data_IF_499961409040
#
_entry.id   IF_499961409040
#
_cell.length_a   1.000
_cell.length_b   1.000
_cell.length_c   1.000
_cell.angle_alpha   90.00
_cell.angle_beta   90.00
_cell.angle_gamma   90.00
#
_symmetry.space_group_name_H-M   'P 1'
#
loop_
_entity.id
_entity.type
_entity.pdbx_description
1 polymer ?
#
# COMPACT_ATOMS: atom_id res chain seq x y z
N UNK A 1 43.57 -19.02 -10.98
CA UNK A 1 42.27 -18.47 -10.74
C UNK A 1 42.44 -17.20 -11.43
N UNK A 2 42.27 -16.71 -12.86
CA UNK A 2 43.02 -14.96 -13.34
C UNK A 2 42.03 -14.24 -12.66
N UNK A 3 42.09 -13.08 -11.82
CA UNK A 3 41.40 -11.73 -11.39
C UNK A 3 41.20 -11.06 -12.93
N UNK A 4 39.57 -11.46 -13.34
CA UNK A 4 39.48 -10.60 -14.35
C UNK A 4 39.30 -8.97 -13.87
N UNK A 5 39.93 -7.90 -14.05
CA UNK A 5 40.54 -7.02 -13.89
C UNK A 5 39.43 -5.92 -14.82
N UNK A 6 38.17 -5.53 -14.51
CA UNK A 6 37.27 -4.66 -15.22
C UNK A 6 38.12 -3.25 -15.59
N UNK A 7 37.78 -2.95 -16.66
CA UNK A 7 38.42 -1.75 -17.07
C UNK A 7 37.39 -0.81 -15.96
N UNK A 8 37.97 0.67 -16.10
CA UNK A 8 37.09 2.01 -15.52
C UNK A 8 36.19 2.34 -16.07
N UNK A 9 36.09 2.56 -17.36
CA UNK A 9 34.86 2.45 -18.10
C UNK A 9 33.79 1.57 -17.56
N UNK A 10 34.12 0.17 -17.51
CA UNK A 10 33.29 -0.63 -17.28
C UNK A 10 32.55 -0.36 -15.46
N UNK A 11 33.59 -0.34 -14.88
CA UNK A 11 33.31 -0.08 -13.36
C UNK A 11 32.53 1.60 -13.08
N UNK A 12 33.04 2.48 -14.30
CA UNK A 12 32.17 3.67 -14.35
C UNK A 12 29.84 3.49 -14.75
N UNK A 13 30.52 2.63 -15.82
CA UNK A 13 28.86 1.88 -16.43
C UNK A 13 27.74 1.72 -15.32
N UNK A 14 28.77 0.63 -14.65
CA UNK A 14 28.45 0.16 -13.57
C UNK A 14 27.93 0.55 -12.32
N UNK A 15 28.68 1.85 -12.06
CA UNK A 15 28.22 2.36 -10.73
C UNK A 15 27.19 3.37 -11.35
N UNK A 16 26.58 4.01 -12.56
CA UNK A 16 25.84 4.35 -12.88
C UNK A 16 24.37 3.84 -12.95
N UNK A 17 24.59 2.48 -13.19
CA UNK A 17 23.57 1.60 -13.45
C UNK A 17 23.22 1.60 -12.17
N UNK A 18 23.99 1.38 -11.28
CA UNK A 18 23.85 0.99 -9.51
C UNK A 18 23.05 2.40 -8.99
N UNK A 19 23.29 3.54 -9.27
CA UNK A 19 22.74 4.92 -8.92
C UNK A 19 21.49 4.52 -9.53
N UNK A 20 21.19 4.76 -11.02
CA UNK A 20 19.70 4.30 -11.56
C UNK A 20 18.59 3.70 -10.76
N UNK A 21 19.35 2.29 -10.53
CA UNK A 21 18.46 1.41 -9.56
C UNK A 21 18.01 2.05 -8.47
N UNK A 22 18.57 2.70 -7.87
CA UNK A 22 18.10 3.49 -6.56
C UNK A 22 17.80 4.42 -6.24
N UNK A 23 17.32 4.70 -7.20
CA UNK A 23 16.40 5.88 -7.16
C UNK A 23 14.59 5.43 -8.20
N UNK A 24 14.44 4.37 -8.57
CA UNK A 24 13.16 3.52 -8.48
C UNK A 24 12.78 3.27 -7.92
N UNK A 25 13.50 3.07 -6.55
CA UNK A 25 12.74 2.12 -4.74
C UNK A 25 11.97 3.45 -4.49
N UNK A 26 11.14 4.17 -5.29
CA UNK A 26 10.18 4.73 -4.48
C UNK A 26 8.95 4.15 -4.86
N UNK A 27 8.77 3.28 -3.33
CA UNK A 27 7.81 2.59 -2.90
C UNK A 27 6.68 3.51 -2.54
N UNK A 28 5.56 3.63 -3.53
CA UNK A 28 4.19 4.38 -3.00
C UNK A 28 3.45 3.63 -2.02
N UNK A 29 3.36 4.07 -0.79
CA UNK A 29 2.97 3.17 -0.28
C UNK A 29 1.70 2.39 0.05
N UNK A 30 0.78 3.25 -0.50
CA UNK A 30 -0.56 3.53 -0.85
C UNK A 30 -1.08 3.12 -1.42
N UNK A 31 -0.78 3.09 -3.08
CA UNK A 31 -1.22 2.34 -4.09
C UNK A 31 -0.63 1.07 -3.61
N UNK A 32 0.75 0.44 -3.03
CA UNK A 32 1.54 -0.44 -2.29
C UNK A 32 0.55 -0.87 -1.81
N UNK A 33 -0.15 -0.56 -0.24
CA UNK A 33 -0.82 -1.21 0.43
C UNK A 33 -2.45 -1.48 -0.27
N UNK A 34 -2.96 -0.53 -1.10
CA UNK A 34 -4.37 -1.00 -1.67
C UNK A 34 -4.11 -2.45 -2.58
N UNK A 35 -3.01 -2.08 -3.35
CA UNK A 35 -2.78 -3.44 -4.03
C UNK A 35 -2.83 -5.07 -3.49
N UNK A 36 -1.69 -4.51 -2.61
CA UNK A 36 -1.67 -5.79 -1.45
C UNK A 36 -2.89 -6.61 -0.42
N UNK A 37 -3.91 -5.82 -0.77
CA UNK A 37 -4.74 -6.21 0.16
C UNK A 37 -5.37 -6.93 -0.79
N UNK A 38 -5.81 -6.45 -2.19
CA UNK A 38 -6.45 -7.24 -3.60
C UNK A 38 -5.87 -8.36 -3.39
N UNK A 39 -4.53 -8.55 -3.52
CA UNK A 39 -4.00 -9.62 -4.09
C UNK A 39 -3.81 -10.63 -3.01
N UNK A 40 -3.56 -10.17 -1.57
CA UNK A 40 -3.42 -10.99 -0.54
C UNK A 40 -5.28 -11.80 0.24
N UNK A 41 -5.80 -11.30 -0.92
CA UNK A 41 -7.39 -11.29 -0.24
C UNK A 41 -7.76 -12.89 -1.04
N UNK A 42 -8.56 -14.00 -0.21
CA UNK A 42 -9.09 -15.36 -1.30
C UNK A 42 -10.07 -15.20 -1.93
N UNK A 43 -9.60 -15.92 -3.60
CA UNK A 43 -10.65 -15.25 -4.22
C UNK A 43 -12.43 -15.96 -4.44
N UNK A 44 -12.76 -16.46 -3.18
CA UNK A 44 -13.61 -16.73 -2.39
C UNK A 44 -14.14 -15.71 -1.79
N UNK A 45 -13.68 -15.39 -0.90
CA UNK A 45 -14.14 -13.95 -0.52
C UNK A 45 -13.14 -12.66 -0.55
N UNK A 46 -13.29 -12.03 -1.87
CA UNK A 46 -12.45 -11.13 -2.50
C UNK A 46 -12.66 -9.42 -1.34
N UNK A 47 -11.95 -8.85 -1.25
CA UNK A 47 -12.17 -7.79 -0.10
C UNK A 47 -12.28 -6.61 -0.95
N UNK A 48 -12.14 -6.42 -2.25
CA UNK A 48 -12.46 -4.93 -2.84
C UNK A 48 -13.80 -4.50 -2.24
N UNK A 49 -14.95 -5.05 -1.83
CA UNK A 49 -16.35 -4.36 -1.73
C UNK A 49 -16.21 -3.93 -0.15
N UNK A 50 -14.95 -4.58 0.87
CA UNK A 50 -14.59 -4.00 1.72
C UNK A 50 -13.80 -2.84 2.06
N UNK A 51 -13.48 -2.22 1.07
CA UNK A 51 -12.74 -1.04 1.15
C UNK A 51 -13.24 0.02 0.51
N UNK A 52 -12.95 1.08 1.35
CA UNK A 52 -13.57 2.51 1.11
C UNK A 52 -12.32 3.06 0.84
N UNK A 53 -11.94 3.91 -0.02
CA UNK A 53 -11.23 5.09 -0.13
C UNK A 53 -12.11 6.68 -0.31
N UNK A 54 -10.70 7.66 -0.01
CA UNK A 54 -11.87 9.19 -0.14
C UNK A 54 -12.37 9.38 -1.77
N UNK A 55 -12.30 8.81 -2.63
CA UNK A 55 -13.10 7.98 -3.79
C UNK A 55 -14.54 8.19 -4.34
N UNK A 56 -14.35 6.93 -3.64
CA UNK A 56 -15.68 6.01 -3.35
C UNK A 56 -16.41 6.99 -2.98
N UNK A 57 -18.05 6.81 -3.45
CA UNK A 57 -19.57 7.70 -2.69
C UNK A 57 -19.85 7.07 -1.08
N UNK A 58 -19.40 6.17 -0.97
CA UNK A 58 -19.61 5.20 0.41
C UNK A 58 -18.84 5.74 1.38
N UNK A 59 -17.46 6.41 1.25
CA UNK A 59 -16.65 6.62 2.27
C UNK A 59 -16.93 7.31 3.03
N UNK A 60 -17.70 8.31 3.34
CA UNK A 60 -18.13 9.11 4.08
C UNK A 60 -19.42 8.60 5.13
N UNK A 61 -20.00 8.03 4.52
CA UNK A 61 -21.13 7.12 5.17
C UNK A 61 -20.38 6.15 5.92
N UNK A 62 -19.94 5.44 5.76
CA UNK A 62 -19.09 4.50 6.05
C UNK A 62 -18.52 4.98 7.38
N UNK A 63 -17.40 5.79 7.06
CA UNK A 63 -16.51 6.57 8.16
C UNK A 63 -17.31 6.98 9.33
N UNK A 64 -18.19 7.70 9.07
CA UNK A 64 -19.51 8.08 10.21
C UNK A 64 -20.34 7.29 10.58
N UNK A 65 -20.41 6.46 10.35
CA UNK A 65 -21.47 5.06 11.03
C UNK A 65 -20.33 4.44 12.11
N UNK A 66 -18.98 4.72 12.03
CA UNK A 66 -18.21 3.76 13.24
C UNK A 66 -17.86 5.01 14.28
N UNK A 67 -17.78 6.39 13.58
CA UNK A 67 -17.40 7.43 14.67
C UNK A 67 -18.35 7.48 15.72
N UNK A 68 -17.55 7.05 17.14
CA UNK A 68 -18.50 6.89 18.15
C UNK A 68 -18.74 8.53 19.01
N UNK A 69 -17.24 9.28 19.51
CA UNK A 69 -17.04 9.84 19.66
C UNK A 69 -17.26 11.09 18.46
N UNK A 70 -17.71 12.10 18.94
CA UNK A 70 -18.61 13.48 17.94
C UNK A 70 -17.19 14.24 17.69
N UNK A 71 -16.26 14.29 18.90
CA UNK A 71 -14.87 14.76 18.70
C UNK A 71 -14.54 15.24 18.04
N UNK A 72 -14.50 13.59 17.13
CA UNK A 72 -13.65 13.03 15.98
C UNK A 72 -14.64 13.34 14.27
N UNK A 73 -15.52 13.60 14.77
CA UNK A 73 -16.41 13.91 13.52
C UNK A 73 -15.97 15.68 13.15
N UNK A 74 -14.90 16.22 12.68
CA UNK A 74 -14.45 17.56 12.64
C UNK A 74 -13.88 17.87 11.49
N UNK A 75 -13.79 18.60 10.32
CA UNK A 75 -13.22 18.75 8.87
C UNK A 75 -12.00 18.86 9.45
N UNK A 76 -11.35 19.70 10.78
CA UNK A 76 -9.80 19.20 11.10
C UNK A 76 -9.30 18.06 11.94
N UNK A 77 -10.05 17.07 12.22
CA UNK A 77 -9.71 16.20 12.45
C UNK A 77 -9.14 14.72 11.34
N UNK A 78 -7.91 14.46 11.44
CA UNK A 78 -7.27 14.00 9.68
C UNK A 78 -8.22 12.73 9.76
N UNK A 79 -8.18 12.47 9.11
CA UNK A 79 -9.15 11.00 7.94
C UNK A 79 -8.40 9.78 7.34
N UNK A 80 -8.62 9.09 7.52
CA UNK A 80 -7.66 8.01 6.90
C UNK A 80 -8.09 7.70 5.43
N UNK A 81 -6.76 7.20 5.15
CA UNK A 81 -6.40 7.21 3.14
C UNK A 81 -7.37 6.19 3.08
N UNK A 82 -7.79 4.95 3.61
CA UNK A 82 -8.27 3.61 3.70
C UNK A 82 -9.24 3.09 4.63
N UNK A 83 -10.59 2.68 4.09
CA UNK A 83 -10.75 1.95 4.97
C UNK A 83 -11.26 0.79 5.08
N UNK A 84 -10.70 -0.26 5.77
CA UNK A 84 -11.08 -2.32 5.68
C UNK A 84 -12.40 -2.14 6.73
N UNK A 85 -13.62 -2.34 5.90
CA UNK A 85 -14.78 -2.91 6.33
C UNK A 85 -15.17 -4.23 6.50
N UNK A 86 -14.45 -4.86 6.57
CA UNK A 86 -14.07 -6.36 6.89
C UNK A 86 -15.53 -7.28 6.86
N UNK A 87 -15.79 -8.22 6.19
CA UNK A 87 -16.80 -8.80 6.22
C UNK A 87 -16.63 -10.54 6.12
N UNK A 88 -15.73 -10.59 5.98
CA UNK A 88 -15.01 -12.26 6.47
C UNK A 88 -13.69 -11.83 7.24
N UNK A 89 -13.47 -13.11 7.44
CA UNK A 89 -11.82 -12.92 8.90
C UNK A 89 -10.49 -13.10 8.03
N UNK A 90 -10.45 -13.67 6.67
CA UNK A 90 -10.02 -13.69 5.83
C UNK A 90 -9.40 -12.08 5.54
N UNK A 91 -10.30 -10.94 5.28
CA UNK A 91 -10.45 -9.54 5.05
C UNK A 91 -9.15 -8.89 6.22
N UNK A 92 -9.55 -9.48 7.00
CA UNK A 92 -8.09 -9.13 8.66
C UNK A 92 -7.26 -9.31 8.24
N UNK A 93 -7.01 -10.74 7.71
CA UNK A 93 -5.35 -11.25 7.66
C UNK A 93 -4.73 -10.96 6.59
N UNK A 94 -5.86 -10.41 5.50
CA UNK A 94 -4.77 -9.58 4.47
C UNK A 94 -4.82 -7.95 4.96
N UNK A 95 -5.25 -7.61 5.77
CA UNK A 95 -4.98 -6.09 5.99
C UNK A 95 -3.73 -5.78 7.39
N UNK A 96 -3.75 -7.20 7.57
CA UNK A 96 -2.27 -7.35 8.98
C UNK A 96 -0.97 -8.00 7.94
N UNK A 97 -1.01 -8.96 7.10
CA UNK A 97 -0.25 -9.53 6.68
C UNK A 97 0.31 -8.91 5.37
N UNK A 98 0.82 -7.58 5.81
CA UNK A 98 1.68 -6.39 4.96
C UNK A 98 2.88 -6.87 4.75
N UNK A 99 3.48 -7.38 4.34
CA UNK A 99 4.86 -8.00 4.03
C UNK A 99 5.49 -7.23 2.46
#
# INVERSE_FOLDING_TARGET
MEMIILKPAVISLLSVLVLYISWSWRVNSHESFHQCLLDNSPPSHPIFQAIHTPQNSSYSSVLQSYIRNLRFNTSSTPKPVLIVAAMHESHVQAAIKNN
#
